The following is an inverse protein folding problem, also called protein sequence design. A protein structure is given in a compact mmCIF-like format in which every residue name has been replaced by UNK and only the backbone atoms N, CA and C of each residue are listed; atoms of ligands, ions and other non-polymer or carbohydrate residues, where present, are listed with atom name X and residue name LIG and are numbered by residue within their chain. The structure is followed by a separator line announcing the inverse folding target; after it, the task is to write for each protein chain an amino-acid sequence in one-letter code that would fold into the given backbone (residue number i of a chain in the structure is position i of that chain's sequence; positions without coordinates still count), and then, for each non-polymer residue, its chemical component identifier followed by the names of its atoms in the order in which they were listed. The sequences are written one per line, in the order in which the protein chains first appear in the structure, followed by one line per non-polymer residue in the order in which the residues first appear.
data_IF_350688230288
#
_entry.id   IF_350688230288
#
_cell.length_a   1.000
_cell.length_b   1.000
_cell.length_c   1.000
_cell.angle_alpha   90.00
_cell.angle_beta   90.00
_cell.angle_gamma   90.00
#
_symmetry.space_group_name_H-M   'P 1'
#
loop_
_entity.id
_entity.type
_entity.pdbx_description
1 polymer ?
#
# COMPACT_ATOMS: atom_id res chain seq x y z
N UNK A 1 -0.58 -18.11 -22.26
CA UNK A 1 -0.98 -17.74 -21.05
C UNK A 1 -1.72 -19.68 -20.81
N UNK A 2 -1.78 -20.24 -19.88
CA UNK A 2 -2.61 -21.48 -19.78
C UNK A 2 -3.84 -21.12 -19.16
N UNK A 3 -4.80 -20.75 -19.38
CA UNK A 3 -6.30 -20.45 -18.66
C UNK A 3 -6.69 -21.94 -18.33
N UNK A 4 -6.11 -22.41 -17.14
CA UNK A 4 -6.31 -23.21 -15.92
C UNK A 4 -7.90 -22.04 -15.23
N UNK A 5 -8.54 -22.70 -15.17
CA UNK A 5 -10.16 -22.66 -13.97
C UNK A 5 -9.10 -23.01 -12.73
N UNK A 6 -8.87 -22.30 -11.60
CA UNK A 6 -8.81 -22.40 -10.15
C UNK A 6 -9.81 -22.45 -9.47
N UNK A 7 -9.74 -23.48 -8.42
CA UNK A 7 -10.94 -23.45 -7.47
C UNK A 7 -10.20 -23.71 -6.39
N UNK A 8 -11.52 -23.86 -4.93
CA UNK A 8 -10.57 -24.09 -3.64
C UNK A 8 -11.52 -25.55 -3.24
N UNK A 9 -10.85 -26.35 -2.92
CA UNK A 9 -12.07 -27.01 -2.13
C UNK A 9 -11.52 -27.18 -0.36
N UNK A 10 -12.88 -26.72 0.40
CA UNK A 10 -12.88 -26.98 1.18
C UNK A 10 -13.67 -27.86 1.89
N UNK A 11 -13.64 -28.69 1.75
CA UNK A 11 -14.26 -29.94 2.35
C UNK A 11 -13.61 -30.99 3.39
N UNK A 12 -12.51 -30.60 3.70
CA UNK A 12 -11.20 -31.21 4.46
C UNK A 12 -10.95 -29.89 5.93
N UNK A 13 -10.35 -30.58 6.71
CA UNK A 13 -9.94 -29.46 7.49
C UNK A 13 -10.83 -28.60 8.48
N UNK A 14 -10.57 -28.35 9.68
CA UNK A 14 -11.16 -27.37 10.80
C UNK A 14 -12.06 -26.29 10.13
N UNK A 15 -13.53 -26.49 11.03
CA UNK A 15 -14.56 -25.40 10.64
C UNK A 15 -13.80 -24.09 10.52
N UNK A 16 -13.06 -23.53 11.02
CA UNK A 16 -12.23 -22.14 11.24
C UNK A 16 -11.81 -21.94 9.94
N UNK A 17 -10.88 -23.12 9.47
CA UNK A 17 -10.14 -22.95 8.06
C UNK A 17 -10.72 -23.08 6.82
N UNK A 18 -12.39 -23.93 7.27
CA UNK A 18 -13.11 -23.51 6.09
C UNK A 18 -13.81 -22.38 5.71
N UNK A 19 -13.87 -21.28 6.79
CA UNK A 19 -14.45 -20.36 6.73
C UNK A 19 -13.44 -19.27 6.24
N UNK A 20 -11.86 -19.77 6.92
CA UNK A 20 -10.96 -18.60 6.15
C UNK A 20 -10.86 -19.32 4.41
N UNK A 21 -11.22 -20.15 3.81
CA UNK A 21 -11.12 -20.87 2.31
C UNK A 21 -12.08 -19.61 1.75
N UNK A 22 -13.43 -20.03 2.60
CA UNK A 22 -14.38 -18.82 2.34
C UNK A 22 -13.92 -17.50 1.83
N UNK A 23 -13.38 -16.78 2.44
CA UNK A 23 -12.71 -15.43 2.61
C UNK A 23 -11.77 -15.44 1.40
N UNK A 24 -11.05 -16.43 1.80
CA UNK A 24 -9.83 -16.01 0.46
C UNK A 24 -10.25 -16.27 -0.75
N UNK A 25 -11.44 -17.15 -1.09
CA UNK A 25 -12.18 -17.31 -2.42
C UNK A 25 -12.93 -16.01 -2.93
N UNK A 26 -13.63 -15.37 -2.13
CA UNK A 26 -14.40 -13.70 -2.05
C UNK A 26 -13.17 -12.77 -2.30
N UNK A 27 -12.04 -12.97 -1.50
CA UNK A 27 -11.18 -11.80 -1.98
C UNK A 27 -10.65 -11.90 -3.86
N UNK A 28 -10.29 -13.35 -3.98
CA UNK A 28 -9.61 -13.64 -5.25
C UNK A 28 -10.11 -13.67 -6.19
N UNK A 29 -11.23 -13.94 -6.04
CA UNK A 29 -12.84 -14.30 -7.24
C UNK A 29 -12.48 -15.75 -7.29
N UNK A 30 -12.42 -16.69 -6.92
CA UNK A 30 -11.92 -17.97 -7.14
C UNK A 30 -13.06 -18.84 -5.98
N UNK A 31 -13.80 -19.44 -7.26
CA UNK A 31 -14.72 -20.25 -6.80
C UNK A 31 -13.96 -21.25 -5.35
N UNK A 32 -15.27 -21.45 -4.64
CA UNK A 32 -15.13 -22.54 -3.15
C UNK A 32 -16.33 -23.37 -3.21
N UNK A 33 -15.81 -24.65 -3.00
CA UNK A 33 -16.50 -26.02 -2.76
C UNK A 33 -16.77 -26.45 -1.67
N UNK A 34 -17.28 -26.90 -1.42
CA UNK A 34 -17.52 -27.69 0.16
C UNK A 34 -18.37 -28.71 0.29
N UNK A 35 -17.95 -30.37 0.29
CA UNK A 35 -18.95 -31.44 0.84
C UNK A 35 -19.25 -31.42 2.22
N UNK A 36 -20.40 -31.72 3.02
CA UNK A 36 -21.04 -32.04 4.26
C UNK A 36 -20.76 -33.41 4.02
N UNK A 37 -20.51 -33.97 5.51
CA UNK A 37 -20.46 -35.10 5.53
C UNK A 37 -21.63 -36.57 4.70
N UNK A 38 -22.51 -35.44 5.53
CA UNK A 38 -23.72 -35.87 5.51
C UNK A 38 -24.72 -36.00 3.91
N UNK A 39 -24.27 -34.61 3.14
CA UNK A 39 -24.90 -34.68 1.49
C UNK A 39 -23.80 -35.41 0.79
N UNK A 40 -24.58 -36.00 -0.07
CA UNK A 40 -24.03 -36.91 -1.53
C UNK A 40 -23.55 -35.95 -2.29
N UNK A 41 -24.02 -34.09 -2.44
CA UNK A 41 -23.51 -33.41 -3.80
C UNK A 41 -22.31 -32.14 -2.88
N UNK A 42 -21.66 -31.93 -4.21
CA UNK A 42 -20.80 -30.74 -3.65
C UNK A 42 -21.24 -29.38 -3.45
N UNK A 43 -21.31 -28.18 -3.38
CA UNK A 43 -21.82 -27.26 -3.02
C UNK A 43 -21.08 -26.26 -3.15
N UNK A 44 -20.90 -24.96 -3.81
CA UNK A 44 -20.21 -24.00 -3.97
C UNK A 44 -20.54 -22.97 -3.25
N UNK A 45 -19.81 -22.90 -2.13
CA UNK A 45 -19.97 -21.52 -0.80
C UNK A 45 -20.19 -20.42 -1.73
N UNK A 46 -21.37 -19.51 -1.93
CA UNK A 46 -21.43 -18.20 -2.65
C UNK A 46 -20.85 -17.22 -2.17
N UNK A 47 -20.50 -16.12 -3.00
CA UNK A 47 -19.88 -15.45 -2.47
C UNK A 47 -20.51 -14.42 -1.81
N UNK A 48 -20.09 -14.20 -0.58
CA UNK A 48 -21.05 -13.05 0.61
C UNK A 48 -21.22 -11.98 -0.20
N UNK A 49 -22.30 -11.01 0.11
CA UNK A 49 -22.01 -9.52 -0.84
C UNK A 49 -21.45 -8.38 0.38
N UNK A 50 -20.52 -9.14 0.53
CA UNK A 50 -19.76 -7.46 1.42
C UNK A 50 -18.41 -7.63 0.36
N UNK A 51 -18.49 -6.62 0.60
CA UNK A 51 -17.08 -5.74 -0.13
C UNK A 51 -16.48 -5.05 0.60
N UNK A 52 -15.26 -5.42 0.99
CA UNK A 52 -14.40 -4.64 2.20
C UNK A 52 -14.10 -3.39 1.95
N UNK A 53 -13.78 -2.35 2.33
CA UNK A 53 -13.58 -0.85 1.91
C UNK A 53 -12.65 -0.72 1.35
N UNK A 54 -12.56 -0.75 0.00
CA UNK A 54 -11.41 -0.77 -0.22
C UNK A 54 -10.36 1.31 -0.46
N UNK A 55 -11.30 1.98 -0.41
CA UNK A 55 -10.73 2.90 0.79
C UNK A 55 -10.48 3.39 1.84
N UNK A 56 -10.56 2.21 2.47
CA UNK A 56 -10.24 2.08 3.53
C UNK A 56 -8.96 1.17 4.00
N UNK A 57 -8.68 0.56 2.80
CA UNK A 57 -7.18 -0.21 2.32
C UNK A 57 -6.30 1.23 2.18
N UNK A 58 -6.93 2.01 1.14
CA UNK A 58 -6.10 2.99 0.39
C UNK A 58 -5.68 4.15 1.49
N UNK A 59 -6.36 4.67 2.21
CA UNK A 59 -6.23 5.29 3.53
C UNK A 59 -5.39 4.55 4.50
N UNK A 60 -5.22 3.61 5.14
CA UNK A 60 -4.40 2.91 5.64
C UNK A 60 -3.05 2.33 5.28
N UNK A 61 -2.46 2.56 3.60
CA UNK A 61 -1.79 1.60 2.53
C UNK A 61 -0.24 1.73 3.52
N UNK A 62 0.19 2.79 3.55
CA UNK A 62 1.60 3.02 4.33
C UNK A 62 1.29 2.45 5.45
N UNK A 63 0.57 2.42 6.38
CA UNK A 63 0.57 1.55 7.85
C UNK A 63 0.26 -0.08 7.71
N UNK A 64 -0.63 -0.48 6.56
CA UNK A 64 -0.58 -1.50 6.41
C UNK A 64 0.64 -2.76 5.49
N UNK A 65 1.39 -1.91 4.54
CA UNK A 65 2.34 -2.05 4.21
C UNK A 65 3.79 -2.27 4.79
N UNK A 66 3.73 -1.47 6.00
CA UNK A 66 4.59 -1.47 7.08
C UNK A 66 4.65 -2.56 7.96
N UNK A 67 3.15 -2.82 8.61
CA UNK A 67 2.69 -3.89 9.55
C UNK A 67 3.24 -5.44 8.56
N UNK A 68 2.99 -5.35 7.33
CA UNK A 68 3.21 -6.39 6.13
C UNK A 68 4.25 -6.78 6.61
N UNK A 69 5.54 -6.02 6.29
CA UNK A 69 6.95 -6.36 6.54
C UNK A 69 7.91 -6.32 7.97
N UNK A 70 7.08 -5.06 8.55
CA UNK A 70 7.78 -5.39 10.07
C UNK A 70 6.84 -5.47 11.05
N UNK A 71 7.78 -6.08 12.58
CA UNK A 71 7.16 -5.39 13.51
C UNK A 71 7.32 -4.13 14.33
N UNK A 72 5.96 -3.19 14.49
CA UNK A 72 5.81 -1.76 15.12
C UNK A 72 5.68 -1.86 15.98
N UNK A 73 6.35 -0.94 17.07
CA UNK A 73 5.71 -0.53 18.29
C UNK A 73 4.16 -0.61 18.57
N UNK A 74 3.54 -0.86 19.63
CA UNK A 74 2.02 -0.30 19.62
C UNK A 74 1.93 0.91 19.14
N UNK A 75 2.70 1.92 19.95
CA UNK A 75 2.34 3.10 20.05
C UNK A 75 2.46 3.95 18.64
N UNK A 76 2.93 3.32 17.44
CA UNK A 76 3.02 3.59 16.01
C UNK A 76 1.57 3.52 15.62
N UNK A 77 1.05 2.44 15.68
CA UNK A 77 0.18 2.00 15.17
C UNK A 77 -1.51 2.85 15.91
N UNK A 78 -2.40 3.28 15.19
CA UNK A 78 -3.49 4.27 15.22
C UNK A 78 -4.63 3.21 15.74
N UNK A 79 -4.94 3.97 17.05
CA UNK A 79 -6.52 2.99 16.94
C UNK A 79 -7.63 2.95 16.40
N UNK A 80 -7.43 3.97 15.18
CA UNK A 80 -8.85 4.19 14.33
C UNK A 80 -8.38 2.67 13.24
N UNK A 81 -7.36 2.00 13.29
CA UNK A 81 -7.04 0.34 12.29
C UNK A 81 -8.25 -0.60 13.10
N UNK A 82 -8.92 -1.30 12.21
CA UNK A 82 -9.65 -2.49 12.75
C UNK A 82 -9.28 -3.62 13.02
N UNK A 83 -9.28 -3.91 14.71
CA UNK A 83 -8.41 -4.93 15.51
C UNK A 83 -8.57 -5.60 15.29
N UNK A 84 -9.30 -6.31 13.87
CA UNK A 84 -9.10 -7.73 13.55
C UNK A 84 -8.15 -7.75 12.35
N UNK A 85 -7.31 -6.50 11.91
CA UNK A 85 -6.23 -6.86 11.09
C UNK A 85 -5.14 -6.74 11.54
N UNK A 86 -5.38 -7.02 13.35
CA UNK A 86 -3.69 -6.81 13.75
C UNK A 86 -3.83 -8.00 14.63
N UNK A 87 -2.28 -8.40 14.82
CA UNK A 87 -2.12 -8.81 16.11
C UNK A 87 -0.70 -8.13 16.89
N UNK A 88 -1.14 -8.10 18.42
CA UNK A 88 -0.73 -7.73 19.45
C UNK A 88 0.27 -8.36 20.49
N UNK A 89 1.35 -8.37 20.50
CA UNK A 89 1.83 -9.08 21.69
C UNK A 89 3.24 -8.20 21.70
N UNK A 90 3.09 -8.60 23.31
CA UNK A 90 4.28 -8.10 23.79
C UNK A 90 4.62 -6.68 23.50
N UNK A 91 3.73 -6.07 23.27
CA UNK A 91 4.12 -4.72 22.87
C UNK A 91 4.27 -3.94 21.71
N UNK A 92 4.40 -5.18 20.68
CA UNK A 92 4.49 -5.29 19.54
C UNK A 92 3.31 -5.61 18.46
N UNK A 93 3.16 -4.89 17.24
CA UNK A 93 2.20 -5.45 16.22
C UNK A 93 2.52 -5.77 14.95
N UNK A 94 1.95 -6.40 14.37
CA UNK A 94 2.11 -6.95 12.77
C UNK A 94 0.78 -7.17 12.44
N UNK A 95 0.44 -7.52 10.80
CA UNK A 95 -0.71 -8.05 10.27
C UNK A 95 -1.06 -9.16 10.64
N UNK A 96 -2.38 -9.62 11.49
CA UNK A 96 -3.34 -11.10 11.70
C UNK A 96 -3.15 -11.34 10.21
N UNK A 97 -3.48 -12.54 10.13
CA UNK A 97 -3.30 -13.57 9.18
C UNK A 97 -5.20 -13.25 8.27
N UNK A 98 -6.02 -12.37 8.74
CA UNK A 98 -6.69 -11.84 8.01
C UNK A 98 -6.38 -10.55 7.71
N UNK A 99 -5.75 -9.57 8.25
CA UNK A 99 -4.68 -8.61 7.71
C UNK A 99 -3.69 -8.93 6.75
N UNK A 100 -3.01 -9.84 6.51
CA UNK A 100 -1.90 -10.09 5.48
C UNK A 100 -3.43 -10.48 4.16
N UNK A 101 -4.16 -11.41 4.22
CA UNK A 101 -5.22 -11.86 3.52
C UNK A 101 -5.72 -10.27 2.68
N UNK A 102 -6.18 -9.65 3.74
CA UNK A 102 -7.22 -8.20 3.57
C UNK A 102 -6.24 -7.40 2.48
N UNK A 103 -4.66 -7.10 2.82
CA UNK A 103 -3.58 -6.43 2.58
C UNK A 103 -3.13 -6.82 0.98
N UNK A 104 -2.80 -7.97 0.78
CA UNK A 104 -2.64 -9.05 -0.15
C UNK A 104 -3.54 -8.57 -1.48
N UNK A 105 -4.53 -9.08 -0.94
CA UNK A 105 -5.75 -9.16 -1.84
C UNK A 105 -6.02 -7.68 -2.70
N UNK A 106 -6.15 -6.72 -1.59
CA UNK A 106 -5.87 -5.31 -2.50
C UNK A 106 -4.66 -4.73 -3.19
N UNK A 107 -3.82 -5.29 -2.55
CA UNK A 107 -2.41 -5.02 -3.32
C UNK A 107 -2.91 -5.56 -4.78
N UNK A 108 -3.14 -6.62 -5.02
CA UNK A 108 -3.24 -7.37 -6.14
C UNK A 108 -4.68 -6.51 -7.00
N UNK A 109 -5.50 -6.31 -6.47
CA UNK A 109 -6.36 -5.53 -7.11
C UNK A 109 -6.43 -3.92 -7.56
N UNK A 110 -5.41 -3.67 -6.43
CA UNK A 110 -5.30 -2.09 -6.99
C UNK A 110 -4.16 -2.26 -8.37
N UNK A 111 -3.25 -3.08 -8.11
CA UNK A 111 -2.11 -3.49 -9.12
C UNK A 111 -3.12 -3.43 -10.57
N UNK A 112 -4.58 -4.01 -10.96
CA UNK A 112 -5.15 -4.77 -12.12
C UNK A 112 -6.27 -2.82 -11.99
N UNK A 113 -6.47 -2.52 -11.06
CA UNK A 113 -7.13 -1.43 -11.38
C UNK A 113 -6.48 0.36 -11.03
N UNK A 114 -4.78 -0.04 -11.48
CA UNK A 114 -4.17 1.27 -11.17
C UNK A 114 -4.80 2.31 -12.16
N UNK A 115 -4.34 2.14 -13.79
CA UNK A 115 -5.09 2.79 -14.41
C UNK A 115 -6.39 3.80 -13.83
N UNK A 116 -7.27 3.69 -13.12
CA UNK A 116 -8.69 4.60 -13.16
C UNK A 116 -8.24 5.22 -12.08
N UNK A 117 -7.52 4.23 -10.96
CA UNK A 117 -7.63 5.12 -9.60
C UNK A 117 -6.25 6.49 -9.62
N UNK A 118 -5.46 6.16 -10.66
CA UNK A 118 -4.42 7.24 -9.94
C UNK A 118 -4.82 8.67 -10.86
N UNK A 119 -4.25 9.33 -10.07
CA UNK A 119 -4.94 11.14 -10.88
C UNK A 119 -4.07 10.86 -12.47
N UNK A 120 -4.83 12.00 -12.80
CA UNK A 120 -4.83 12.08 -14.57
C UNK A 120 -2.90 12.62 -14.83
N UNK A 121 -2.96 12.43 -15.84
CA UNK A 121 -1.44 12.84 -16.18
C UNK A 121 -1.06 13.77 -16.12
N UNK A 122 -0.04 14.82 -15.63
CA UNK A 122 0.23 16.22 -15.81
C UNK A 122 0.61 16.72 -16.91
N UNK A 123 0.47 15.87 -18.20
CA UNK A 123 1.36 16.53 -19.77
C UNK A 123 2.51 17.23 -19.66
N UNK A 124 3.38 17.14 -18.03
CA UNK A 124 4.90 17.36 -18.67
C UNK A 124 5.80 16.36 -18.72
N UNK A 125 7.01 16.76 -19.33
CA UNK A 125 7.85 15.55 -19.05
C UNK A 125 8.70 15.52 -18.09
N UNK A 126 9.40 14.59 -17.91
CA UNK A 126 10.25 14.30 -16.80
C UNK A 126 11.83 15.69 -16.71
N UNK A 127 11.77 16.63 -17.46
CA UNK A 127 13.18 17.86 -17.72
C UNK A 127 11.93 18.82 -17.29
N UNK A 128 11.09 18.73 -17.48
CA UNK A 128 10.09 20.13 -17.45
C UNK A 128 9.47 20.19 -15.83
N UNK A 129 9.29 19.35 -14.59
CA UNK A 129 9.15 19.36 -13.52
C UNK A 129 10.50 19.93 -13.01
N UNK A 130 9.94 20.59 -11.98
CA UNK A 130 11.08 21.27 -11.19
C UNK A 130 11.34 20.91 -9.97
N UNK A 131 12.47 20.33 -9.59
CA UNK A 131 13.25 19.86 -8.23
C UNK A 131 13.36 21.40 -6.90
N UNK A 132 12.85 21.53 -6.28
CA UNK A 132 13.11 22.71 -5.36
C UNK A 132 14.38 21.77 -4.01
N UNK A 133 15.29 22.56 -3.70
CA UNK A 133 16.37 22.23 -2.13
C UNK A 133 15.87 23.04 -1.07
N UNK A 134 15.81 22.63 0.06
CA UNK A 134 15.31 23.65 1.42
C UNK A 134 16.45 24.32 1.57
N UNK A 135 17.64 24.12 1.21
CA UNK A 135 19.20 24.27 1.87
C UNK A 135 20.28 24.53 0.47
N UNK A 136 19.94 24.20 -0.37
CA UNK A 136 20.68 23.71 -1.61
C UNK A 136 21.70 22.55 -1.62
N UNK A 137 20.82 21.49 -0.98
CA UNK A 137 20.75 20.10 -0.38
C UNK A 137 21.13 18.97 -1.28
N UNK A 138 21.19 20.27 -2.62
CA UNK A 138 21.78 19.13 -3.90
C UNK A 138 22.92 18.35 -3.62
N UNK A 139 22.74 17.56 -4.25
CA UNK A 139 24.22 16.36 -3.74
C UNK A 139 24.90 16.24 -1.97
N UNK A 140 24.09 16.67 -1.41
CA UNK A 140 24.76 16.52 0.12
C UNK A 140 24.39 14.80 0.22
N UNK A 141 23.50 14.30 -0.13
CA UNK A 141 22.60 13.56 0.39
C UNK A 141 22.73 12.69 -0.75
N UNK A 142 23.71 11.47 -0.65
CA UNK A 142 24.12 10.21 -1.59
C UNK A 142 22.79 9.53 -2.29
N UNK A 143 22.81 9.87 -3.38
CA UNK A 143 21.70 8.90 -4.34
C UNK A 143 20.14 9.58 -3.93
N UNK A 144 20.01 10.61 -3.82
CA UNK A 144 19.00 11.87 -3.01
C UNK A 144 18.44 11.90 -5.06
N UNK A 145 19.46 12.57 -5.07
CA UNK A 145 19.08 13.39 -6.67
C UNK A 145 18.43 12.16 -7.03
N UNK A 146 19.39 10.89 -7.64
CA UNK A 146 18.56 9.83 -8.82
C UNK A 146 17.16 9.21 -8.09
N UNK A 147 17.08 9.43 -6.42
CA UNK A 147 15.71 9.28 -6.45
C UNK A 147 14.23 10.43 -6.39
N UNK A 148 14.87 11.11 -6.40
CA UNK A 148 14.02 12.72 -6.89
C UNK A 148 13.78 12.55 -8.77
N UNK A 149 14.76 12.01 -8.66
CA UNK A 149 14.35 11.91 -10.53
C UNK A 149 13.97 11.08 -11.09
N UNK A 150 14.01 9.97 -10.09
CA UNK A 150 12.86 8.43 -10.56
C UNK A 150 11.54 9.24 -10.34
N UNK A 151 11.38 9.93 -9.48
CA UNK A 151 9.93 10.60 -8.68
C UNK A 151 9.21 11.23 -9.87
N UNK A 152 10.09 11.88 -10.65
CA UNK A 152 9.99 12.99 -11.99
C UNK A 152 9.03 12.31 -13.12
N UNK A 153 9.62 10.98 -13.51
CA UNK A 153 8.99 9.84 -14.32
C UNK A 153 7.96 9.14 -14.07
N UNK A 154 7.42 9.55 -13.18
CA UNK A 154 5.68 9.47 -12.42
C UNK A 154 4.72 10.74 -13.22
N UNK A 155 3.92 10.26 -13.95
CA UNK A 155 3.29 11.05 -15.37
C UNK A 155 2.57 12.25 -14.37
N UNK A 156 1.79 11.70 -13.35
CA UNK A 156 1.01 12.93 -12.16
C UNK A 156 1.99 13.26 -11.25
N UNK A 157 2.83 13.11 -11.55
CA UNK A 157 3.69 14.38 -10.63
C UNK A 157 4.25 15.41 -11.34
N UNK A 158 3.81 16.33 -10.44
CA UNK A 158 4.18 17.73 -11.29
C UNK A 158 5.63 18.34 -10.71
N UNK A 159 6.29 18.19 -9.29
CA UNK A 159 6.90 19.10 -8.87
C UNK A 159 7.75 18.35 -7.66
N UNK A 160 8.92 18.28 -7.16
CA UNK A 160 9.43 17.67 -5.84
C UNK A 160 9.91 18.80 -5.49
N UNK A 161 9.77 18.81 -3.89
CA UNK A 161 10.99 19.40 -3.41
C UNK A 161 10.65 19.37 -1.82
N UNK A 162 12.51 18.79 -1.32
CA UNK A 162 13.28 18.50 -0.36
C UNK A 162 12.44 19.37 0.73
N UNK A 163 12.01 19.32 2.13
CA UNK A 163 11.71 20.39 2.95
C UNK A 163 12.90 20.27 4.55
N UNK A 164 13.31 18.70 4.99
CA UNK A 164 13.91 18.84 5.69
C UNK A 164 15.18 17.85 5.40
N UNK A 165 16.54 18.26 6.60
CA UNK A 165 16.92 16.91 6.26
C UNK A 165 18.33 16.97 7.71
N UNK A 166 18.62 15.81 8.50
CA UNK A 166 18.80 15.52 9.51
C UNK A 166 19.92 14.34 8.97
N UNK A 167 21.95 14.55 8.90
CA UNK A 167 22.49 13.66 9.39
C UNK A 167 22.39 12.25 10.08
N UNK A 168 22.54 12.76 10.99
CA UNK A 168 22.00 11.66 11.99
C UNK A 168 20.96 10.76 12.07
N UNK A 169 19.73 10.77 11.95
CA UNK A 169 18.65 10.07 11.87
C UNK A 169 18.66 8.98 10.11
N UNK A 170 18.59 7.80 10.39
CA UNK A 170 18.14 6.89 9.37
C UNK A 170 17.16 5.89 10.02
N UNK A 171 16.00 6.07 8.84
CA UNK A 171 14.36 5.61 8.69
C UNK A 171 14.23 4.83 7.77
N UNK A 172 13.38 3.92 7.38
CA UNK A 172 12.80 3.43 6.32
C UNK A 172 12.31 4.52 5.31
N UNK A 173 12.55 4.08 4.55
CA UNK A 173 11.90 5.27 3.02
C UNK A 173 10.50 4.86 2.71
N UNK A 174 9.46 6.01 2.88
CA UNK A 174 7.85 5.84 3.02
C UNK A 174 7.51 6.94 1.76
N UNK A 175 6.30 6.41 1.80
CA UNK A 175 5.49 7.63 1.06
C UNK A 175 4.19 7.65 1.89
N UNK A 176 3.46 8.46 2.39
CA UNK A 176 2.32 9.24 3.16
C UNK A 176 1.86 10.30 2.94
N UNK A 177 0.33 10.90 3.57
CA UNK A 177 0.11 11.99 3.61
C UNK A 177 0.21 12.38 4.93
N UNK A 178 1.09 13.28 5.38
CA UNK A 178 1.28 13.91 6.56
C UNK A 178 0.21 15.42 6.71
N UNK A 179 0.12 15.63 8.17
CA UNK A 179 -0.82 16.89 8.26
C UNK A 179 -0.42 18.09 7.67
N UNK A 180 0.77 18.21 7.11
CA UNK A 180 1.46 19.17 6.27
C UNK A 180 1.30 19.15 5.02
N UNK A 181 0.96 18.12 4.52
CA UNK A 181 0.57 17.84 3.18
C UNK A 181 -0.52 19.31 2.35
N UNK A 182 -0.02 19.93 1.48
CA UNK A 182 -1.40 20.45 0.48
C UNK A 182 -2.53 19.12 0.02
N UNK A 183 -3.86 19.44 -0.38
CA UNK A 183 -4.67 18.39 -0.90
C UNK A 183 -4.04 17.67 -2.21
N UNK A 184 -2.70 18.36 -2.85
CA UNK A 184 -2.53 17.48 -4.02
C UNK A 184 -1.07 17.04 -3.82
N UNK A 185 -0.60 17.42 -2.50
CA UNK A 185 0.93 16.69 -1.74
C UNK A 185 0.73 15.61 -1.23
N UNK A 186 1.80 14.81 -1.44
CA UNK A 186 2.24 13.41 -0.48
C UNK A 186 4.06 13.74 0.13
N UNK A 187 4.09 13.35 1.57
CA UNK A 187 5.60 13.42 1.91
C UNK A 187 5.84 12.18 1.38
N UNK A 188 7.76 12.20 1.10
CA UNK A 188 8.52 11.08 0.83
C UNK A 188 9.62 11.31 1.98
N UNK A 189 9.43 9.82 1.81
CA UNK A 189 11.69 9.97 3.24
C UNK A 189 12.16 9.12 2.33
N UNK A 190 13.41 9.93 2.78
CA UNK A 190 14.38 9.38 1.88
C UNK A 190 15.97 8.97 2.81
N UNK A 191 16.37 7.63 2.58
CA UNK A 191 17.24 7.65 3.94
C UNK A 191 18.22 6.93 3.18
N UNK A 192 19.82 6.79 3.33
CA UNK A 192 20.45 6.13 3.18
C UNK A 192 21.27 5.84 4.56
N UNK A 193 22.27 5.39 4.77
CA UNK A 193 23.74 5.42 6.02
C UNK A 193 24.19 6.83 6.01
N UNK A 194 23.63 7.58 5.50
CA UNK A 194 24.74 9.37 5.54
C UNK A 194 23.73 10.26 6.06
N UNK A 195 22.11 9.95 6.31
CA UNK A 195 21.01 10.74 7.05
C UNK A 195 19.55 10.42 6.23
N UNK A 196 18.65 11.48 6.66
CA UNK A 196 17.38 11.27 6.36
C UNK A 196 17.16 12.62 5.61
N UNK A 197 16.39 12.59 4.26
CA UNK A 197 15.43 14.05 3.65
C UNK A 197 14.23 13.46 3.68
N UNK A 198 13.43 14.49 4.30
CA UNK A 198 12.06 14.26 4.39
C UNK A 198 11.71 15.29 2.94
N UNK A 199 10.56 15.24 1.67
CA UNK A 199 10.95 15.80 0.71
C UNK A 199 8.90 15.54 0.48
N UNK A 200 8.38 16.69 -0.52
CA UNK A 200 7.23 17.15 -0.58
C UNK A 200 7.12 16.64 -2.22
N UNK A 201 6.08 15.71 -2.75
CA UNK A 201 6.11 15.60 -3.66
C UNK A 201 4.52 15.87 -4.12
N UNK A 202 4.74 16.92 -5.00
CA UNK A 202 3.28 17.69 -5.31
C UNK A 202 2.80 16.84 -6.75
N UNK A 203 1.29 16.45 -7.11
CA UNK A 203 1.06 15.49 -7.84
C UNK A 203 -0.38 16.33 -8.95
N UNK A 204 -1.07 15.93 -9.53
CA UNK A 204 -2.37 16.05 -10.15
C UNK A 204 -3.84 15.73 -9.14
N UNK A 205 -3.48 15.06 -8.08
CA UNK A 205 -4.33 14.50 -7.49
C UNK A 205 -5.81 15.88 -7.36
N UNK A 206 -6.66 15.24 -7.77
CA UNK A 206 -7.64 16.18 -7.06
C UNK A 206 -8.96 15.88 -6.22
N UNK A 207 -8.62 14.43 -5.66
CA UNK A 207 -9.48 14.04 -4.90
C UNK A 207 -8.48 13.24 -4.02
N UNK A 208 -9.25 13.19 -2.43
CA UNK A 208 -8.52 12.24 -1.19
C UNK A 208 -8.42 11.03 -1.96
N UNK A 209 -9.22 10.16 -2.38
CA UNK A 209 -8.75 8.57 -3.03
C UNK A 209 -7.50 8.66 -3.62
N UNK A 210 -7.66 9.24 -5.20
CA UNK A 210 -6.58 9.94 -6.30
C UNK A 210 -5.11 9.84 -5.03
N UNK A 211 -5.04 10.74 -4.22
CA UNK A 211 -3.75 10.96 -3.60
C UNK A 211 -3.32 9.83 -2.78
N UNK A 212 -4.12 8.97 -2.05
CA UNK A 212 -4.26 7.82 -1.19
C UNK A 212 -3.25 6.56 -2.66
N UNK A 213 -4.57 6.66 -3.83
CA UNK A 213 -3.76 5.78 -4.56
C UNK A 213 -2.23 6.00 -5.50
N UNK A 214 -1.91 7.22 -5.49
CA UNK A 214 -0.35 7.82 -5.76
C UNK A 214 0.40 7.72 -4.38
N UNK A 215 0.31 7.38 -3.32
CA UNK A 215 0.78 7.22 -2.10
C UNK A 215 1.47 5.54 -2.65
N UNK A 216 -0.08 5.30 -2.93
CA UNK A 216 0.32 3.12 -3.00
C UNK A 216 1.29 2.75 -4.55
N UNK A 217 1.20 3.79 -5.26
CA UNK A 217 1.80 3.60 -6.41
C UNK A 217 2.88 3.98 -6.46
N UNK A 218 3.71 5.24 -6.09
CA UNK A 218 4.52 5.53 -5.58
C UNK A 218 5.21 4.66 -4.75
N UNK A 219 4.54 3.81 -3.50
CA UNK A 219 5.62 3.02 -2.91
C UNK A 219 5.68 1.86 -3.36
N UNK A 220 4.67 1.22 -4.00
CA UNK A 220 5.07 0.04 -5.16
C UNK A 220 5.92 0.17 -6.35
N UNK A 221 6.16 1.15 -6.75
CA UNK A 221 7.17 1.82 -7.92
C UNK A 221 8.43 2.03 -7.51
N UNK A 222 8.62 3.21 -6.38
CA UNK A 222 9.99 3.60 -5.94
C UNK A 222 10.61 2.50 -5.23
N UNK A 223 9.86 2.36 -3.81
CA UNK A 223 10.46 1.70 -3.24
C UNK A 223 10.32 0.19 -3.06
N UNK A 224 10.20 -0.53 -3.47
CA UNK A 224 10.38 -2.03 -4.55
C UNK A 224 11.88 -1.96 -5.33
N UNK A 225 12.61 -2.52 -4.30
CA UNK A 225 13.61 -3.01 -4.62
C UNK A 225 13.59 -4.44 -5.24
#
# INVERSE_FOLDING_TARGET
EHGREVAINATGGFKAQISFAGLIGQLLNVPVYYMFETFQEVIELPPLPVDFSFDYWLSHFDLLERLSRDLLPEEEVPQDLNEVLILREEGLCCLSSLGELFHQGYKERFRRERGRLLPPPSGLKPEEKPVKYEDENRGKHRGLKEHLERLLRVEYVTRVQTVWYDPGLSQRNRFYVSPNCAPNQIEGWFSNDKGMTKFLVTTTAQTELERQAAVADLTERILRE
#
